data_IF_279511862439
#
_entry.id   IF_279511862439
#
_cell.length_a   1.000
_cell.length_b   1.000
_cell.length_c   1.000
_cell.angle_alpha   90.00
_cell.angle_beta   90.00
_cell.angle_gamma   90.00
#
_symmetry.space_group_name_H-M   'P 1'
#
loop_
_entity.id
_entity.type
_entity.pdbx_description
1 polymer ?
#
# COMPACT_ATOMS: atom_id res chain seq x y z
N UNK A 1 26.41 20.75 22.98
CA UNK A 1 26.11 19.72 21.80
C UNK A 1 25.30 18.55 22.24
N UNK A 2 23.87 18.71 21.60
CA UNK A 2 23.32 17.67 21.90
C UNK A 2 23.86 16.33 21.08
N UNK A 3 24.79 15.39 21.40
CA UNK A 3 24.48 13.88 20.79
C UNK A 3 23.70 13.56 19.84
N UNK A 4 23.72 13.62 18.59
CA UNK A 4 22.35 13.31 17.86
C UNK A 4 22.89 11.47 17.89
N UNK A 5 21.98 10.49 18.74
CA UNK A 5 22.12 9.01 18.61
C UNK A 5 21.53 8.63 17.26
N UNK A 6 22.24 7.02 16.73
CA UNK A 6 21.81 6.72 15.42
C UNK A 6 19.78 6.49 15.79
N UNK A 7 19.47 6.38 14.70
CA UNK A 7 18.28 6.58 14.57
C UNK A 7 17.86 4.82 14.27
N UNK A 8 17.41 3.97 14.96
CA UNK A 8 17.20 2.68 14.56
C UNK A 8 15.85 2.17 13.76
N UNK A 9 16.01 2.04 12.83
CA UNK A 9 14.93 1.36 12.10
C UNK A 9 15.10 -0.11 11.78
N UNK A 10 13.81 -0.36 11.74
CA UNK A 10 13.42 -2.34 11.90
C UNK A 10 12.31 -2.55 10.86
N UNK A 11 12.82 -3.54 10.03
CA UNK A 11 11.77 -4.24 9.02
C UNK A 11 10.91 -5.05 9.02
N UNK A 12 9.76 -4.86 8.87
CA UNK A 12 8.56 -5.40 8.98
C UNK A 12 8.02 -6.52 8.47
N UNK A 13 8.53 -6.52 7.10
CA UNK A 13 8.33 -7.37 6.23
C UNK A 13 9.30 -7.50 5.27
N UNK A 14 9.62 -8.42 4.30
CA UNK A 14 10.53 -8.30 3.27
C UNK A 14 9.93 -9.22 1.66
N UNK A 15 8.68 -10.14 2.35
CA UNK A 15 8.47 -10.67 1.58
C UNK A 15 6.58 -11.00 1.82
N UNK A 16 6.35 -11.95 1.24
CA UNK A 16 4.79 -11.94 0.79
C UNK A 16 3.98 -12.97 2.16
N UNK A 17 5.12 -13.50 3.02
CA UNK A 17 4.88 -14.84 3.72
C UNK A 17 5.16 -14.47 5.27
N UNK A 18 6.11 -13.37 5.53
CA UNK A 18 6.95 -13.09 6.63
C UNK A 18 6.49 -12.04 7.87
N UNK A 19 5.01 -11.44 7.54
CA UNK A 19 4.47 -10.16 7.93
C UNK A 19 3.65 -10.53 9.10
N UNK A 20 3.72 -11.77 9.75
CA UNK A 20 2.66 -12.23 10.69
C UNK A 20 3.20 -11.66 11.95
N UNK A 21 2.59 -10.93 12.65
CA UNK A 21 2.88 -10.26 14.05
C UNK A 21 4.05 -9.50 13.88
N UNK A 22 4.61 -9.62 12.53
CA UNK A 22 6.15 -8.40 12.66
C UNK A 22 5.73 -6.83 13.44
N UNK A 23 4.92 -6.40 12.93
CA UNK A 23 4.94 -4.49 13.05
C UNK A 23 4.69 -4.96 14.81
N UNK A 24 3.75 -5.62 15.64
CA UNK A 24 3.37 -5.81 17.02
C UNK A 24 4.59 -6.55 18.11
N UNK A 25 5.77 -7.45 17.12
CA UNK A 25 7.09 -7.60 17.83
C UNK A 25 8.07 -6.26 17.68
N UNK A 26 8.16 -5.84 16.48
CA UNK A 26 9.15 -4.71 16.55
C UNK A 26 8.82 -3.37 17.50
N UNK A 27 7.46 -3.30 17.30
CA UNK A 27 6.84 -2.11 18.40
C UNK A 27 7.30 -2.51 19.50
N UNK A 28 6.96 -3.80 20.11
CA UNK A 28 7.60 -3.95 21.62
C UNK A 28 9.22 -3.54 21.70
N UNK A 29 9.92 -3.73 20.76
CA UNK A 29 11.78 -3.04 20.65
C UNK A 29 12.19 -2.05 21.11
N UNK A 30 12.94 -1.60 21.31
CA UNK A 30 13.32 -0.65 21.48
C UNK A 30 14.02 0.41 19.82
N UNK A 31 13.07 1.37 19.30
CA UNK A 31 13.23 1.23 17.77
C UNK A 31 12.55 2.39 17.42
N UNK A 32 12.89 3.13 16.54
CA UNK A 32 12.31 4.45 16.20
C UNK A 32 11.51 4.29 14.98
N UNK A 33 12.10 3.57 13.75
CA UNK A 33 11.11 3.63 12.72
C UNK A 33 10.93 1.96 12.25
N UNK A 34 9.57 1.64 12.06
CA UNK A 34 9.28 0.33 11.23
C UNK A 34 9.17 0.83 9.55
N UNK A 35 10.13 0.13 9.12
CA UNK A 35 9.23 -0.40 7.80
C UNK A 35 8.52 -1.56 7.24
N UNK A 36 7.92 -1.54 6.18
CA UNK A 36 7.65 -2.94 6.16
C UNK A 36 6.96 -2.97 4.42
N UNK A 37 7.51 -3.71 3.77
CA UNK A 37 7.00 -3.90 1.99
C UNK A 37 6.22 -4.91 1.95
N UNK A 38 4.81 -4.92 1.85
CA UNK A 38 3.51 -5.46 1.50
C UNK A 38 3.48 -5.45 0.42
N UNK A 39 4.19 -5.09 -0.85
CA UNK A 39 3.85 -4.99 -2.34
C UNK A 39 4.77 -5.28 -2.94
N UNK A 40 4.37 -6.57 -4.31
CA UNK A 40 5.87 -6.28 -5.15
C UNK A 40 4.87 -6.32 -6.67
N UNK A 41 5.60 -6.27 -8.08
CA UNK A 41 4.87 -6.56 -8.74
C UNK A 41 3.78 -7.23 -9.17
N UNK A 42 4.02 -8.78 -8.60
CA UNK A 42 2.79 -9.70 -8.86
C UNK A 42 1.76 -8.99 -8.21
N UNK A 43 2.07 -8.64 -6.56
CA UNK A 43 0.77 -8.58 -5.73
C UNK A 43 -0.01 -7.32 -6.23
N UNK A 44 0.37 -6.15 -6.79
CA UNK A 44 0.25 -5.11 -7.63
C UNK A 44 -0.42 -5.54 -8.75
N UNK A 45 -0.23 -6.09 -9.57
CA UNK A 45 -1.41 -6.41 -10.68
C UNK A 45 -2.26 -7.44 -10.04
N UNK A 46 -2.63 -7.76 -9.11
CA UNK A 46 -3.39 -8.99 -8.80
C UNK A 46 -4.46 -7.80 -7.64
N UNK A 47 -4.12 -6.77 -7.10
CA UNK A 47 -4.90 -6.11 -6.38
C UNK A 47 -5.52 -4.73 -7.48
N UNK A 48 -4.67 -4.33 -8.56
CA UNK A 48 -4.89 -3.55 -9.41
C UNK A 48 -6.22 -3.91 -10.44
N UNK A 49 -6.05 -5.00 -10.65
CA UNK A 49 -6.94 -5.94 -11.39
C UNK A 49 -7.97 -6.38 -10.48
N UNK A 50 -8.07 -6.57 -9.43
CA UNK A 50 -9.31 -6.46 -8.36
C UNK A 50 -10.23 -5.60 -8.27
N UNK A 51 -9.30 -4.26 -8.01
CA UNK A 51 -9.47 -2.85 -8.02
C UNK A 51 -10.64 -2.43 -9.21
N UNK A 52 -9.97 -2.69 -10.43
CA UNK A 52 -11.38 -2.92 -11.77
C UNK A 52 -11.98 -3.15 -11.97
N UNK A 53 -11.92 -4.86 -11.28
CA UNK A 53 -12.85 -5.21 -11.37
C UNK A 53 -14.50 -5.18 -10.77
N UNK A 54 -13.88 -3.92 -9.18
CA UNK A 54 -14.80 -4.02 -8.24
C UNK A 54 -15.40 -2.65 -8.71
N UNK A 55 -14.84 -1.64 -9.55
CA UNK A 55 -14.78 -0.66 -10.23
C UNK A 55 -16.11 -0.93 -11.51
N UNK A 56 -15.63 -1.65 -12.12
CA UNK A 56 -16.68 -2.15 -13.39
C UNK A 56 -18.02 -2.38 -12.93
N UNK A 57 -17.88 -3.52 -12.06
CA UNK A 57 -19.58 -4.05 -11.59
C UNK A 57 -19.93 -3.33 -10.14
N UNK A 58 -19.39 -2.25 -9.67
CA UNK A 58 -20.15 -1.53 -8.31
C UNK A 58 -21.27 -0.74 -9.06
N UNK A 59 -22.20 -0.51 -7.89
CA UNK A 59 -23.13 0.52 -8.14
C UNK A 59 -22.58 1.65 -7.38
N UNK A 60 -23.59 2.72 -7.81
CA UNK A 60 -23.45 3.92 -7.23
C UNK A 60 -23.30 4.34 -5.71
N UNK A 61 -23.40 3.39 -5.03
CA UNK A 61 -23.90 3.26 -3.76
C UNK A 61 -23.07 2.40 -3.09
N UNK A 62 -22.20 1.41 -3.86
CA UNK A 62 -21.36 0.49 -2.84
C UNK A 62 -19.55 0.88 -2.86
N UNK A 63 -19.69 1.27 -1.15
CA UNK A 63 -18.15 1.49 -0.99
C UNK A 63 -17.52 -0.06 -1.55
N UNK A 64 -16.13 0.83 -2.01
CA UNK A 64 -15.10 -0.01 -2.35
C UNK A 64 -14.30 -0.45 -1.02
N UNK A 65 -14.72 -1.75 -1.36
CA UNK A 65 -13.92 -2.46 0.22
C UNK A 65 -12.82 -3.53 -0.57
N UNK A 66 -11.99 -3.03 0.09
CA UNK A 66 -10.77 -4.21 0.41
C UNK A 66 -9.60 -4.16 -0.61
N UNK A 67 -9.14 -3.36 -1.29
CA UNK A 67 -7.87 -3.20 -2.66
C UNK A 67 -7.07 -2.76 -1.73
N UNK A 68 -6.65 -2.81 -0.74
CA UNK A 68 -5.51 -2.31 0.05
C UNK A 68 -4.75 -4.25 0.43
N UNK A 69 -3.64 -4.36 1.13
CA UNK A 69 -3.28 -5.93 1.69
C UNK A 69 -4.37 -5.72 3.01
N UNK A 70 -5.19 -7.60 2.63
CA UNK A 70 -5.99 -7.70 4.15
C UNK A 70 -5.61 -8.22 4.96
N UNK A 71 -4.31 -8.61 4.97
CA UNK A 71 -3.44 -9.00 6.38
C UNK A 71 -2.53 -7.63 7.12
N UNK A 72 -2.94 -6.57 6.27
CA UNK A 72 -1.97 -5.76 7.63
C UNK A 72 -3.03 -5.42 8.49
N UNK A 73 -4.35 -5.07 8.35
CA UNK A 73 -4.88 -4.45 9.68
C UNK A 73 -4.72 -5.04 10.47
N UNK A 74 -4.74 -6.69 10.66
CA UNK A 74 -4.73 -7.58 11.56
C UNK A 74 -3.18 -7.61 12.18
N UNK A 75 -1.91 -6.96 10.97
CA UNK A 75 -0.87 -6.89 11.81
C UNK A 75 -0.62 -5.46 12.72
N UNK A 76 -1.27 -4.27 12.06
CA UNK A 76 -1.44 -2.98 12.75
C UNK A 76 -2.10 -2.71 13.97
N UNK A 77 -3.34 -3.31 13.91
CA UNK A 77 -4.67 -3.20 15.27
C UNK A 77 -3.88 -3.41 16.83
N UNK A 78 -3.15 -4.34 16.90
CA UNK A 78 -2.60 -4.88 18.06
C UNK A 78 -1.25 -3.70 18.44
N UNK A 79 -0.69 -3.48 17.51
CA UNK A 79 0.81 -2.58 18.02
C UNK A 79 0.28 -0.97 17.63
N UNK A 80 -0.65 -0.23 17.15
CA UNK A 80 -0.81 1.04 17.11
C UNK A 80 -0.72 1.61 18.82
N UNK A 81 -1.14 0.64 20.15
CA UNK A 81 -0.97 1.45 21.34
C UNK A 81 0.63 1.77 21.32
N UNK A 82 1.69 0.92 21.31
CA UNK A 82 2.61 0.61 21.23
C UNK A 82 3.72 2.09 20.67
N UNK A 83 3.33 2.10 19.18
CA UNK A 83 3.47 2.63 18.38
C UNK A 83 2.89 4.35 19.16
N UNK A 84 1.63 4.46 19.82
CA UNK A 84 1.68 5.54 20.30
C UNK A 84 2.86 6.24 21.43
N UNK A 85 2.35 5.19 22.16
CA UNK A 85 3.32 5.45 23.07
C UNK A 85 4.85 5.72 23.59
N UNK A 86 5.65 4.86 22.26
CA UNK A 86 6.77 5.28 22.13
C UNK A 86 7.06 6.06 20.97
N UNK A 87 5.77 6.72 20.60
CA UNK A 87 6.61 7.97 19.28
C UNK A 87 7.17 6.80 17.72
N UNK A 88 7.02 5.29 17.73
CA UNK A 88 7.73 5.09 17.00
C UNK A 88 6.83 5.07 15.50
N UNK A 89 7.77 5.53 14.46
CA UNK A 89 7.02 6.04 12.83
C UNK A 89 7.05 4.24 12.34
N UNK A 90 5.66 4.25 11.97
CA UNK A 90 5.55 3.31 10.41
C UNK A 90 5.54 4.09 9.22
N UNK A 91 6.05 3.23 8.03
CA UNK A 91 5.98 3.51 6.87
C UNK A 91 6.13 1.84 6.03
N UNK A 92 4.66 1.71 5.10
CA UNK A 92 4.79 0.84 4.57
C UNK A 92 3.57 1.21 2.96
N UNK A 93 4.22 0.13 2.21
CA UNK A 93 3.14 0.04 0.82
C UNK A 93 1.92 -0.70 0.72
N UNK A 94 1.17 -0.79 1.95
CA UNK A 94 0.25 -1.81 2.10
C UNK A 94 -0.78 -1.25 1.78
N UNK A 95 -0.78 -0.46 1.10
CA UNK A 95 -1.98 0.21 0.53
C UNK A 95 -2.33 0.31 -0.83
N UNK A 96 -1.30 -0.53 -1.41
CA UNK A 96 -1.63 -0.94 -2.97
C UNK A 96 -2.22 -0.15 -3.64
N UNK A 97 -3.12 -0.55 -4.45
CA UNK A 97 -4.47 -0.02 -5.46
C UNK A 97 -4.94 0.81 -5.08
N UNK A 98 -5.33 0.93 -3.56
CA UNK A 98 -6.41 1.93 -2.84
C UNK A 98 -5.86 2.38 -1.80
N UNK A 99 -4.44 3.43 -1.24
CA UNK A 99 -3.64 4.20 -0.30
C UNK A 99 -4.70 4.92 0.58
N UNK A 100 -5.29 5.45 0.13
CA UNK A 100 -6.34 6.63 0.95
C UNK A 100 -7.74 5.65 1.44
N UNK A 101 -7.98 4.62 1.04
CA UNK A 101 -8.88 3.46 1.29
C UNK A 101 -8.30 3.20 2.98
N UNK A 102 -6.89 2.48 2.50
CA UNK A 102 -5.92 2.07 3.54
C UNK A 102 -6.34 3.34 4.88
N UNK A 103 -5.30 4.17 4.77
CA UNK A 103 -5.32 6.00 5.49
C UNK A 103 -6.50 6.13 6.24
N UNK A 104 -7.82 6.04 5.22
CA UNK A 104 -8.97 5.95 6.37
C UNK A 104 -9.35 5.27 7.01
N UNK A 105 -9.45 3.66 6.74
CA UNK A 105 -9.31 2.52 7.85
C UNK A 105 -8.45 2.32 9.29
N UNK A 106 -7.04 2.94 8.87
CA UNK A 106 -6.83 3.20 9.63
C UNK A 106 -6.69 4.38 10.81
N UNK A 107 -6.98 5.27 10.34
CA UNK A 107 -7.43 6.45 11.10
C UNK A 107 -8.68 6.32 11.68
N UNK A 108 -9.54 5.36 11.35
CA UNK A 108 -10.95 4.67 11.96
C UNK A 108 -10.10 4.44 13.36
N UNK A 109 -9.49 3.10 13.16
CA UNK A 109 -9.17 2.35 13.63
C UNK A 109 -8.17 2.96 15.25
N UNK A 110 -7.44 3.89 14.70
CA UNK A 110 -7.04 4.85 16.18
C UNK A 110 -7.76 5.61 16.32
N UNK A 111 -8.72 5.93 16.13
CA UNK A 111 -10.12 6.70 16.55
C UNK A 111 -10.53 6.10 17.86
N UNK A 112 -11.13 4.79 16.86
CA UNK A 112 -11.60 3.73 17.91
C UNK A 112 -10.80 3.36 19.10
N UNK A 113 -9.31 3.32 19.16
CA UNK A 113 -8.71 2.82 19.90
C UNK A 113 -8.65 4.56 21.27
N UNK A 114 -8.96 5.67 20.41
CA UNK A 114 -8.53 6.70 21.40
C UNK A 114 -6.97 7.24 21.70
N UNK A 115 -6.49 6.90 20.44
CA UNK A 115 -5.11 6.76 19.98
C UNK A 115 -4.48 8.28 19.72
N UNK A 116 -3.76 8.98 19.80
CA UNK A 116 -3.35 10.61 19.09
C UNK A 116 -1.98 10.18 18.48
N UNK A 117 -2.44 9.80 17.25
CA UNK A 117 -1.79 9.25 16.08
C UNK A 117 -1.87 10.26 15.20
N UNK A 118 -1.02 10.64 14.07
CA UNK A 118 -1.19 10.92 12.94
C UNK A 118 -0.91 10.26 11.55
N UNK A 119 -1.95 10.02 10.74
CA UNK A 119 -2.32 9.32 9.56
C UNK A 119 -1.41 9.65 8.28
N UNK A 120 -0.85 9.44 7.48
CA UNK A 120 -0.59 9.93 6.20
C UNK A 120 -0.50 9.15 5.31
N UNK A 121 -0.74 9.43 3.83
CA UNK A 121 -0.48 8.85 2.45
C UNK A 121 -0.05 8.95 1.67
N UNK A 122 0.92 8.56 0.76
CA UNK A 122 1.12 9.29 -0.80
C UNK A 122 0.63 8.46 -1.49
N UNK A 123 0.05 9.52 -2.96
CA UNK A 123 -0.61 8.46 -3.94
C UNK A 123 -0.22 9.31 -4.97
N UNK A 124 -0.19 9.06 -6.51
CA UNK A 124 -0.07 9.44 -7.48
C UNK A 124 0.94 8.34 -8.58
N UNK A 125 0.94 7.63 -7.79
CA UNK A 125 1.26 6.43 -8.87
C UNK A 125 0.41 5.58 -10.34
N UNK A 126 -1.02 5.62 -9.99
CA UNK A 126 -1.81 5.06 -10.87
C UNK A 126 -2.16 5.64 -11.75
N UNK A 127 -1.41 5.36 -12.77
CA UNK A 127 -1.01 6.06 -14.01
C UNK A 127 -2.14 5.72 -15.39
N UNK A 128 -3.12 4.73 -14.93
CA UNK A 128 -3.94 3.77 -16.21
C UNK A 128 -4.72 4.84 -17.29
N UNK A 129 -5.34 5.89 -16.63
CA UNK A 129 -5.48 6.94 -17.54
C UNK A 129 -4.75 7.70 -18.48
N UNK A 130 -3.76 8.18 -18.21
CA UNK A 130 -2.79 8.77 -18.58
C UNK A 130 -1.73 7.56 -19.91
N UNK A 131 -1.89 6.53 -19.52
CA UNK A 131 -1.77 4.87 -20.68
C UNK A 131 -2.72 5.26 -21.23
N UNK A 132 -3.90 4.98 -21.27
CA UNK A 132 -5.13 5.34 -22.11
C UNK A 132 -5.43 6.46 -22.79
N UNK A 133 -4.90 7.49 -22.43
CA UNK A 133 -4.94 8.74 -23.17
C UNK A 133 -3.57 8.75 -24.13
N UNK A 134 -2.23 8.18 -23.87
CA UNK A 134 -1.28 8.16 -24.90
C UNK A 134 -1.70 7.64 -25.72
N UNK A 135 -1.52 5.53 -25.42
CA UNK A 135 -2.17 5.03 -26.63
C UNK A 135 -3.53 5.63 -27.52
N UNK A 136 -4.16 6.00 -27.01
CA UNK A 136 -5.07 7.17 -27.71
C UNK A 136 -4.44 7.93 -29.00
N UNK A 137 -2.78 8.23 -28.61
CA UNK A 137 -2.67 9.51 -29.26
C UNK A 137 -1.07 8.96 -30.35
N UNK A 138 -1.60 7.46 -29.93
CA UNK A 138 -0.80 6.56 -31.13
C UNK A 138 0.47 6.45 -30.54
N UNK A 139 1.19 6.95 -29.28
CA UNK A 139 1.80 6.21 -28.54
C UNK A 139 2.33 4.64 -28.38
N UNK A 140 3.31 4.17 -28.32
CA UNK A 140 3.51 2.90 -28.40
C UNK A 140 4.04 2.58 -26.73
N UNK A 141 3.84 1.70 -26.53
CA UNK A 141 4.36 0.52 -25.35
C UNK A 141 5.05 -0.11 -25.46
N UNK A 142 6.19 -0.32 -25.72
CA UNK A 142 7.19 -1.42 -26.35
C UNK A 142 7.46 -2.30 -24.43
N UNK A 143 7.31 -3.62 -24.90
CA UNK A 143 7.84 -4.63 -23.90
C UNK A 143 9.57 -4.63 -23.91
N UNK A 144 9.86 -3.73 -22.78
CA UNK A 144 11.22 -3.69 -22.67
C UNK A 144 12.36 -5.49 -22.39
N UNK A 145 11.47 -6.70 -22.33
CA UNK A 145 11.95 -8.14 -22.25
C UNK A 145 12.32 -8.64 -23.49
N UNK A 146 10.65 -8.48 -24.00
CA UNK A 146 10.51 -9.63 -25.35
C UNK A 146 10.09 -9.15 -26.41
N UNK A 147 10.11 -7.73 -26.48
CA UNK A 147 9.60 -7.05 -27.29
C UNK A 147 8.37 -7.13 -28.02
N UNK A 148 7.39 -6.16 -28.55
CA UNK A 148 5.75 -5.99 -29.29
C UNK A 148 5.39 -4.87 -28.54
N UNK A 149 4.28 -4.55 -28.81
CA UNK A 149 3.88 -3.41 -27.97
C UNK A 149 2.82 -4.11 -26.57
N UNK A 150 2.34 -2.76 -25.85
CA UNK A 150 1.19 -3.67 -25.40
C UNK A 150 -0.54 -3.85 -26.25
N UNK A 151 -0.17 -2.87 -27.21
CA UNK A 151 -1.68 -3.36 -28.09
C UNK A 151 -1.29 -4.71 -28.58
N UNK A 152 -0.48 -5.37 -28.81
CA UNK A 152 -0.69 -6.77 -29.23
C UNK A 152 -0.56 -7.82 -28.37
N UNK A 153 -0.70 -7.44 -27.20
CA UNK A 153 -1.42 -8.45 -25.69
C UNK A 153 -2.65 -9.14 -25.56
N UNK A 154 -3.67 -8.17 -26.97
CA UNK A 154 -5.03 -8.40 -26.99
C UNK A 154 -6.02 -8.33 -26.55
N UNK A 155 -5.40 -7.65 -25.40
CA UNK A 155 -6.31 -6.86 -23.97
C UNK A 155 -6.35 -5.47 -23.95
N UNK A 156 -7.02 -4.52 -22.73
CA UNK A 156 -6.70 -3.24 -22.69
C UNK A 156 -6.10 -3.37 -21.21
N UNK A 157 -5.38 -2.23 -21.38
CA UNK A 157 -4.55 -2.53 -19.53
C UNK A 157 -6.28 -1.70 -18.99
N UNK A 158 -6.16 -2.97 -17.40
CA UNK A 158 -7.25 -2.67 -16.34
C UNK A 158 -6.52 -1.86 -15.04
N UNK A 159 -5.06 -1.68 -15.05
CA UNK A 159 -4.74 -1.07 -13.97
C UNK A 159 -3.18 -0.78 -14.45
N UNK A 160 -2.82 0.43 -14.29
CA UNK A 160 -0.93 0.83 -14.52
C UNK A 160 -0.70 1.95 -13.36
N UNK A 161 0.49 0.80 -12.96
CA UNK A 161 0.61 1.67 -11.29
C UNK A 161 2.40 1.44 -11.71
#
# INVERSE_FOLDING_TARGET
MVQKRAIRIAGASGGFTDRQRAILSLAKCDVDVIVGDWMSECTMSWHGAAKAAVIANATPDEERHGLYDPSFMANLEPALPYLAEKGIKLAVNAGSSDTELLAKTVLAEVKKQGLDLKVAWVQGDEVLDVVNRLMKQGEKFENICFGGNLEDWGFDPVAAQ
#
